data_IF_316205747648
#
_entry.id   IF_316205747648
#
_cell.length_a   1.000
_cell.length_b   1.000
_cell.length_c   1.000
_cell.angle_alpha   90.00
_cell.angle_beta   90.00
_cell.angle_gamma   90.00
#
_symmetry.space_group_name_H-M   'P 1'
#
loop_
_entity.id
_entity.type
_entity.pdbx_description
1 polymer ?
#
# COMPACT_ATOMS: atom_id res chain seq x y z
N UNK A 1 48.01 79.45 19.89
CA UNK A 1 48.19 79.73 18.52
C UNK A 1 48.60 78.65 18.56
N UNK A 2 48.10 78.16 17.14
CA UNK A 2 47.97 76.42 17.22
C UNK A 2 49.39 75.53 16.32
N UNK A 3 48.99 74.29 16.72
CA UNK A 3 50.12 73.37 15.71
C UNK A 3 49.77 72.01 16.04
N UNK A 4 48.89 71.37 14.91
CA UNK A 4 48.55 69.95 14.71
C UNK A 4 50.08 69.14 14.96
N UNK A 5 49.81 67.84 15.42
CA UNK A 5 49.42 66.29 14.45
C UNK A 5 49.07 65.64 14.77
N UNK A 6 48.44 65.16 14.45
CA UNK A 6 47.94 63.63 13.76
C UNK A 6 47.22 62.60 14.60
N UNK A 7 46.61 61.81 14.59
CA UNK A 7 46.05 60.83 15.12
C UNK A 7 46.06 59.22 14.40
N UNK A 8 46.56 58.15 14.52
CA UNK A 8 46.25 57.04 14.00
C UNK A 8 45.74 56.33 14.16
N UNK A 9 44.44 56.04 13.56
CA UNK A 9 43.66 55.12 13.75
C UNK A 9 43.38 53.82 13.72
N UNK A 10 43.96 52.78 14.60
CA UNK A 10 43.56 51.38 13.80
C UNK A 10 42.40 50.96 13.66
N UNK A 11 41.78 50.60 12.71
CA UNK A 11 40.13 49.81 12.25
C UNK A 11 40.53 48.48 12.21
N UNK A 12 40.25 47.91 13.80
CA UNK A 12 39.91 46.52 13.70
C UNK A 12 38.36 46.02 13.43
N UNK A 13 38.81 45.55 12.12
CA UNK A 13 37.02 44.94 11.79
C UNK A 13 36.87 43.50 12.08
N UNK A 14 35.99 42.70 13.03
CA UNK A 14 35.52 41.93 13.29
C UNK A 14 34.31 41.48 12.05
N UNK A 15 34.90 40.47 11.25
CA UNK A 15 33.40 40.14 10.40
C UNK A 15 32.67 39.36 10.95
N UNK A 16 31.39 39.40 11.24
CA UNK A 16 30.67 38.31 12.09
C UNK A 16 30.44 37.37 11.04
N UNK A 17 30.87 36.32 11.30
CA UNK A 17 29.42 35.61 10.15
C UNK A 17 28.23 34.84 10.81
N UNK A 18 27.35 35.75 10.26
CA UNK A 18 26.30 34.94 10.90
C UNK A 18 25.37 34.99 9.42
N UNK A 19 25.37 33.81 8.77
CA UNK A 19 24.30 33.78 7.61
C UNK A 19 23.84 32.21 7.12
N UNK A 20 23.23 31.81 6.97
CA UNK A 20 22.88 30.49 5.79
C UNK A 20 22.42 29.07 6.65
N UNK A 21 21.29 29.66 8.24
CA UNK A 21 20.41 28.53 8.24
C UNK A 21 18.66 28.93 8.12
N UNK A 22 18.65 30.17 7.69
CA UNK A 22 17.15 30.86 7.45
C UNK A 22 16.08 30.68 6.45
N UNK A 23 17.32 29.82 5.51
CA UNK A 23 16.31 29.45 3.98
C UNK A 23 16.22 28.21 3.52
N UNK A 24 16.64 27.77 4.38
CA UNK A 24 15.88 26.07 4.19
C UNK A 24 14.68 25.84 4.13
N UNK A 25 14.02 25.59 2.79
CA UNK A 25 12.74 25.49 2.83
C UNK A 25 11.94 24.38 3.73
N UNK A 26 11.09 24.96 4.66
CA UNK A 26 10.27 23.83 5.41
C UNK A 26 9.70 23.04 4.61
N UNK A 27 9.83 21.41 4.65
CA UNK A 27 8.97 20.57 4.20
C UNK A 27 7.44 20.54 3.91
N UNK A 28 7.09 20.84 3.01
CA UNK A 28 5.19 20.79 2.66
C UNK A 28 4.79 20.11 3.70
N UNK A 29 4.08 19.78 4.79
CA UNK A 29 3.29 18.81 5.56
C UNK A 29 1.87 18.46 4.75
N UNK A 30 2.59 17.03 4.39
CA UNK A 30 1.24 16.08 3.56
C UNK A 30 0.11 15.50 4.51
N UNK A 31 -0.85 16.72 4.52
CA UNK A 31 -1.55 16.00 6.12
C UNK A 31 -1.95 14.41 5.63
N UNK A 32 -2.03 13.82 4.35
CA UNK A 32 -3.16 12.93 4.31
C UNK A 32 -1.78 11.53 4.65
N UNK A 33 -0.54 11.66 4.56
CA UNK A 33 0.47 10.72 5.56
C UNK A 33 0.11 11.35 6.99
N UNK A 34 -0.20 11.57 7.87
CA UNK A 34 -0.77 12.28 9.46
C UNK A 34 -2.05 11.64 9.59
N UNK A 35 -2.59 11.57 8.58
CA UNK A 35 -4.14 10.87 8.95
C UNK A 35 -4.73 9.01 8.97
N UNK A 36 -5.25 8.96 9.47
CA UNK A 36 -5.42 7.20 10.26
C UNK A 36 -5.75 6.61 9.17
N UNK A 37 -5.13 5.88 8.64
CA UNK A 37 -5.37 5.22 6.92
C UNK A 37 -7.10 3.81 7.37
N UNK A 38 -7.61 4.29 6.60
CA UNK A 38 -8.69 3.82 6.75
C UNK A 38 -8.51 2.25 5.17
N UNK A 39 -8.78 0.79 6.34
CA UNK A 39 -8.40 -0.03 5.02
C UNK A 39 -10.40 -0.51 5.30
N UNK A 40 -10.34 -0.06 3.67
CA UNK A 40 -11.35 -1.03 3.15
C UNK A 40 -11.88 -2.60 3.24
N UNK A 41 -12.82 -3.03 3.73
CA UNK A 41 -12.92 -4.70 3.89
C UNK A 41 -14.11 -5.19 3.40
N UNK A 42 -14.70 -6.18 2.46
CA UNK A 42 -16.08 -6.82 2.00
C UNK A 42 -16.33 -7.64 3.22
N UNK A 43 -18.01 -7.02 3.75
CA UNK A 43 -17.94 -7.55 4.44
C UNK A 43 -18.91 -8.98 4.81
N UNK A 44 -18.63 -9.72 3.49
CA UNK A 44 -19.00 -11.27 3.14
C UNK A 44 -17.67 -12.03 3.02
N UNK A 45 -16.55 -11.23 2.80
CA UNK A 45 -15.71 -12.15 2.47
C UNK A 45 -15.02 -12.63 3.71
N UNK A 46 -14.54 -13.47 4.76
CA UNK A 46 -13.85 -14.05 5.71
C UNK A 46 -12.26 -13.43 4.97
N UNK A 47 -11.90 -13.99 3.83
CA UNK A 47 -10.54 -13.42 3.25
C UNK A 47 -10.39 -12.18 3.39
N UNK A 48 -11.09 -11.65 2.84
CA UNK A 48 -10.96 -10.18 2.80
C UNK A 48 -10.89 -9.33 4.39
N UNK A 49 -11.69 -9.73 5.50
CA UNK A 49 -10.90 -9.27 7.02
C UNK A 49 -9.75 -9.81 7.18
N UNK A 50 -9.41 -11.46 6.61
CA UNK A 50 -8.18 -11.75 7.61
C UNK A 50 -6.94 -10.87 6.49
N UNK A 51 -7.08 -10.46 5.34
CA UNK A 51 -6.27 -9.68 4.48
C UNK A 51 -5.98 -7.75 5.30
N UNK A 52 -7.55 -7.66 5.47
CA UNK A 52 -7.58 -6.13 6.23
C UNK A 52 -7.22 -6.04 7.48
N UNK A 53 -7.11 -7.24 8.24
CA UNK A 53 -6.73 -6.80 9.63
C UNK A 53 -5.42 -7.40 9.47
N UNK A 54 -4.49 -8.18 8.44
CA UNK A 54 -3.22 -8.42 8.43
C UNK A 54 -2.62 -7.32 7.98
N UNK A 55 -2.80 -6.29 7.04
CA UNK A 55 -2.38 -4.64 7.20
C UNK A 55 -2.98 -3.98 8.15
N UNK A 56 -3.94 -3.56 7.99
CA UNK A 56 -3.95 -2.98 9.42
C UNK A 56 -3.23 -3.07 10.08
N UNK A 57 -3.16 -4.29 11.10
CA UNK A 57 -1.84 -4.61 12.21
C UNK A 57 -0.94 -4.35 11.67
N UNK A 58 -0.22 -4.64 10.81
CA UNK A 58 0.92 -4.60 10.47
C UNK A 58 1.44 -2.93 10.42
N UNK A 59 0.50 -2.11 10.07
CA UNK A 59 0.44 -0.67 9.89
C UNK A 59 0.91 -0.02 11.28
N UNK A 60 -0.07 -0.54 12.14
CA UNK A 60 -0.57 -0.27 13.66
C UNK A 60 0.69 -0.61 14.55
N UNK A 61 1.55 -1.86 14.24
CA UNK A 61 3.08 -1.91 14.72
C UNK A 61 4.20 -1.33 14.77
N UNK A 62 4.06 -0.54 13.07
CA UNK A 62 5.09 0.11 12.86
C UNK A 62 4.99 1.75 12.84
N UNK A 63 3.50 1.91 13.83
CA UNK A 63 3.02 3.18 14.50
C UNK A 63 2.16 4.23 13.09
N UNK A 64 2.07 3.29 12.25
CA UNK A 64 1.23 4.29 11.04
C UNK A 64 -0.56 3.74 11.89
N UNK A 65 -1.03 4.56 12.35
CA UNK A 65 -2.79 4.64 12.99
C UNK A 65 -3.58 4.28 11.63
N UNK A 66 -3.91 3.06 11.14
CA UNK A 66 -5.12 2.47 10.71
C UNK A 66 -6.46 1.77 11.21
N UNK A 67 -7.38 1.72 10.79
CA UNK A 67 -8.40 0.90 10.82
C UNK A 67 -9.17 0.84 9.86
N UNK A 68 -9.83 -0.57 10.56
CA UNK A 68 -10.32 -1.15 9.21
C UNK A 68 -12.18 -0.91 9.46
N UNK A 69 -12.49 -0.53 7.92
CA UNK A 69 -13.83 0.29 7.41
C UNK A 69 -15.04 -1.39 6.72
N UNK A 70 -15.61 -1.60 7.15
CA UNK A 70 -16.76 -2.42 6.21
C UNK A 70 -17.18 -1.95 5.59
N UNK A 71 -17.19 -2.43 3.84
CA UNK A 71 -18.08 -2.02 3.16
C UNK A 71 -18.74 -3.46 2.50
N UNK A 72 -19.87 -2.91 1.80
CA UNK A 72 -21.13 -3.94 1.60
C UNK A 72 -20.56 -4.45 0.38
N UNK A 73 -20.38 -5.92 -0.53
CA UNK A 73 -19.89 -6.78 -1.23
C UNK A 73 -19.95 -5.81 -2.87
N UNK A 74 -21.16 -5.12 -2.91
CA UNK A 74 -21.62 -4.75 -4.46
C UNK A 74 -21.05 -3.41 -4.50
N UNK A 75 -20.52 -2.79 -3.61
CA UNK A 75 -19.50 -1.40 -3.72
C UNK A 75 -18.17 -1.46 -4.65
N UNK A 76 -17.63 -1.09 -5.31
CA UNK A 76 -16.69 -0.82 -5.86
C UNK A 76 -15.14 -0.38 -5.17
N UNK A 77 -14.42 -0.93 -4.68
CA UNK A 77 -13.51 -0.05 -4.10
C UNK A 77 -12.61 0.84 -4.79
N UNK A 78 -12.58 0.66 -5.49
CA UNK A 78 -11.64 1.64 -6.92
C UNK A 78 -12.52 3.10 -6.69
N UNK A 79 -13.64 2.81 -7.11
CA UNK A 79 -14.55 4.26 -6.76
C UNK A 79 -14.55 4.70 -5.44
N UNK A 80 -14.63 4.27 -4.19
CA UNK A 80 -14.35 4.34 -2.49
C UNK A 80 -12.81 5.31 -3.02
N UNK A 81 -12.61 4.16 -2.89
CA UNK A 81 -10.71 4.68 -2.69
C UNK A 81 -10.33 6.55 -3.75
N UNK A 82 -10.98 6.47 -4.78
CA UNK A 82 -11.06 7.51 -5.73
C UNK A 82 -11.89 8.57 -5.26
N UNK A 83 -12.79 8.53 -4.79
CA UNK A 83 -13.13 9.42 -3.72
C UNK A 83 -12.90 10.01 -2.65
N UNK A 84 -11.95 9.12 -2.07
CA UNK A 84 -11.25 9.71 -1.02
C UNK A 84 -12.15 9.63 -0.01
N UNK A 85 -13.22 7.98 0.18
CA UNK A 85 -13.76 7.99 1.47
C UNK A 85 -13.00 6.66 1.78
N UNK A 86 -11.98 6.21 1.12
CA UNK A 86 -10.41 5.13 2.05
C UNK A 86 -9.42 5.42 1.65
N UNK A 87 -8.72 4.68 1.94
CA UNK A 87 -7.34 4.77 2.15
C UNK A 87 -6.58 3.75 1.10
N UNK A 88 -6.74 2.75 2.00
CA UNK A 88 -6.20 1.07 1.21
C UNK A 88 -7.48 0.03 1.10
N UNK A 89 -6.95 -0.58 -0.13
CA UNK A 89 -8.34 -1.79 -0.14
C UNK A 89 -6.56 -3.05 -0.44
N UNK A 90 -7.14 -4.09 0.05
CA UNK A 90 -6.55 -5.50 -0.83
C UNK A 90 -7.24 -6.40 -1.47
N UNK A 91 -6.39 -6.03 -2.67
CA UNK A 91 -7.53 -6.69 -4.01
C UNK A 91 -6.76 -8.06 -4.23
N UNK A 92 -7.18 -8.45 -5.23
CA UNK A 92 -6.22 -9.87 -5.82
C UNK A 92 -6.17 -9.22 -7.69
N UNK A 93 -4.91 -9.45 -7.94
CA UNK A 93 -4.43 -8.69 -9.08
C UNK A 93 -5.58 -9.15 -10.78
N UNK A 94 -6.06 -10.28 -10.33
CA UNK A 94 -7.13 -10.81 -11.59
C UNK A 94 -8.37 -10.45 -11.47
N UNK A 95 -8.52 -10.61 -9.86
CA UNK A 95 -10.56 -9.44 -9.81
C UNK A 95 -10.34 -8.22 -9.74
N UNK A 96 -9.39 -7.51 -9.61
CA UNK A 96 -9.07 -5.84 -9.48
C UNK A 96 -9.44 -5.71 -11.16
N UNK A 97 -8.24 -6.40 -11.84
CA UNK A 97 -8.41 -6.22 -13.22
C UNK A 97 -9.76 -6.40 -14.18
N UNK A 98 -10.41 -7.25 -14.11
CA UNK A 98 -11.46 -7.38 -14.04
C UNK A 98 -12.38 -6.33 -14.14
N UNK A 99 -12.42 -5.76 -12.52
CA UNK A 99 -13.15 -4.96 -12.46
C UNK A 99 -12.65 -3.24 -12.81
N UNK A 100 -11.29 -3.00 -13.19
CA UNK A 100 -11.23 -1.70 -13.82
C UNK A 100 -11.13 -1.82 -15.04
N UNK A 101 -10.46 -3.07 -15.83
CA UNK A 101 -10.22 -3.32 -17.24
C UNK A 101 -11.08 -4.09 -17.67
N UNK A 102 -12.00 -4.54 -17.60
CA UNK A 102 -12.65 -5.92 -18.15
C UNK A 102 -12.02 -6.43 -19.47
N UNK A 103 -12.06 -5.33 -20.75
CA UNK A 103 -11.78 -5.84 -22.11
C UNK A 103 -10.29 -6.48 -21.81
N UNK A 104 -9.16 -5.70 -21.27
CA UNK A 104 -7.68 -6.32 -21.29
C UNK A 104 -7.32 -7.81 -20.27
N UNK A 105 -8.60 -7.99 -19.46
CA UNK A 105 -8.54 -8.67 -18.41
C UNK A 105 -8.98 -9.73 -19.45
N UNK A 106 -10.16 -10.01 -19.87
CA UNK A 106 -10.87 -10.99 -21.07
C UNK A 106 -9.39 -11.10 -22.01
N UNK A 107 -8.40 -10.14 -22.81
CA UNK A 107 -7.64 -10.49 -23.63
C UNK A 107 -6.46 -11.07 -22.93
N UNK A 108 -5.79 -10.81 -21.98
CA UNK A 108 -4.89 -11.53 -21.18
C UNK A 108 -5.59 -13.44 -21.07
N UNK A 109 -6.60 -13.59 -20.74
CA UNK A 109 -7.12 -14.51 -20.07
C UNK A 109 -7.09 -15.16 -21.52
N UNK A 110 -8.06 -14.89 -22.71
CA UNK A 110 -7.27 -15.51 -23.93
C UNK A 110 -6.08 -15.64 -24.60
N UNK A 111 -5.38 -15.38 -24.07
CA UNK A 111 -3.80 -15.67 -24.66
C UNK A 111 -3.54 -16.53 -23.50
N UNK A 112 -3.15 -16.45 -22.56
CA UNK A 112 -3.20 -17.42 -21.30
C UNK A 112 -3.92 -19.08 -21.31
N UNK A 113 -5.07 -18.81 -22.26
CA UNK A 113 -6.24 -20.30 -22.34
C UNK A 113 -5.60 -20.58 -23.59
N UNK A 114 -4.79 -19.56 -24.54
CA UNK A 114 -4.33 -20.29 -25.96
C UNK A 114 -2.85 -20.58 -25.88
N UNK A 115 -2.03 -20.55 -24.83
CA UNK A 115 -0.76 -21.17 -24.17
C UNK A 115 -0.85 -22.43 -23.78
N UNK A 116 -0.76 -23.64 -23.90
CA UNK A 116 -0.99 -25.07 -23.74
C UNK A 116 -0.06 -25.28 -22.59
N UNK A 117 1.02 -24.70 -22.00
CA UNK A 117 2.01 -24.66 -21.26
C UNK A 117 1.52 -23.64 -19.89
N UNK A 118 0.45 -22.86 -20.22
CA UNK A 118 0.12 -21.66 -19.13
C UNK A 118 -0.24 -22.23 -17.94
N UNK A 119 0.32 -22.24 -16.61
CA UNK A 119 0.12 -22.10 -14.91
C UNK A 119 -0.07 -21.09 -14.68
N UNK A 120 -1.77 -20.20 -14.26
CA UNK A 120 -1.63 -19.24 -13.52
C UNK A 120 -0.78 -18.77 -12.08
N UNK A 121 -0.04 -19.62 -12.23
CA UNK A 121 1.50 -18.98 -11.40
C UNK A 121 2.94 -18.94 -12.08
N UNK A 122 2.39 -19.03 -13.47
CA UNK A 122 3.89 -18.36 -14.55
C UNK A 122 3.95 -17.17 -13.92
N UNK A 123 5.02 -16.50 -13.43
CA UNK A 123 5.76 -15.45 -13.50
C UNK A 123 5.56 -14.51 -14.50
N UNK A 124 5.45 -14.88 -15.94
CA UNK A 124 5.10 -14.02 -17.05
C UNK A 124 3.74 -13.88 -16.85
N UNK A 125 2.78 -14.33 -16.37
CA UNK A 125 1.28 -13.88 -16.30
C UNK A 125 1.22 -13.07 -15.25
N UNK A 126 1.55 -13.07 -14.26
CA UNK A 126 1.75 -12.62 -12.78
C UNK A 126 2.28 -10.85 -13.35
N UNK A 127 3.21 -10.74 -13.91
CA UNK A 127 3.74 -9.40 -14.45
C UNK A 127 2.98 -8.59 -15.39
N UNK A 128 2.47 -9.45 -16.23
CA UNK A 128 1.45 -9.05 -17.29
C UNK A 128 0.33 -8.75 -16.60
N UNK A 129 -0.83 -9.18 -15.99
CA UNK A 129 -1.91 -8.88 -14.99
C UNK A 129 -1.71 -7.64 -14.06
N UNK A 130 -0.10 -7.90 -13.32
CA UNK A 130 -0.25 -6.50 -12.64
C UNK A 130 0.32 -5.10 -13.06
N UNK A 131 1.01 -5.61 -14.60
CA UNK A 131 0.97 -4.31 -15.15
C UNK A 131 -0.16 -3.72 -15.73
N UNK A 132 -0.88 -4.52 -16.31
CA UNK A 132 -2.31 -4.06 -16.70
C UNK A 132 -2.96 -3.57 -15.53
N UNK A 133 -3.07 -4.02 -14.10
CA UNK A 133 -3.73 -3.59 -13.65
C UNK A 133 -2.94 -2.19 -13.29
N UNK A 134 -1.48 -1.59 -13.12
CA UNK A 134 -1.30 -0.66 -12.87
C UNK A 134 -1.91 0.38 -13.99
N UNK A 135 -1.55 -0.01 -14.90
CA UNK A 135 -2.21 0.81 -16.38
C UNK A 135 -3.42 1.34 -15.80
N UNK A 136 -4.12 0.34 -15.40
CA UNK A 136 -5.87 0.77 -15.37
C UNK A 136 -6.21 1.85 -13.91
N UNK A 137 -5.25 1.79 -12.79
CA UNK A 137 -5.40 3.18 -11.83
C UNK A 137 -5.45 4.25 -11.69
N UNK A 138 -4.68 4.44 -12.81
CA UNK A 138 -4.51 6.05 -13.05
C UNK A 138 -3.82 6.77 -12.52
N UNK A 139 -4.42 8.29 -12.06
CA UNK A 139 -3.48 9.11 -11.17
C UNK A 139 -3.53 8.93 -9.97
N UNK A 140 -4.16 8.69 -9.37
CA UNK A 140 -4.91 8.93 -7.88
C UNK A 140 -4.16 8.02 -6.89
N UNK A 141 -3.90 6.33 -7.64
CA UNK A 141 -3.77 5.28 -7.10
C UNK A 141 -2.88 4.89 -6.91
N UNK A 142 -2.49 3.76 -6.66
CA UNK A 142 -1.18 3.53 -6.70
C UNK A 142 -1.25 1.78 -6.22
N UNK A 143 -0.20 1.16 -5.98
CA UNK A 143 -0.34 -0.24 -5.79
C UNK A 143 1.04 -0.62 -5.03
N UNK A 144 1.14 -1.67 -4.72
CA UNK A 144 2.44 -2.35 -3.46
C UNK A 144 2.92 -3.60 -4.74
N UNK A 145 4.31 -3.78 -4.32
CA UNK A 145 4.42 -4.92 -5.11
C UNK A 145 3.58 -5.78 -4.91
N UNK A 146 2.98 -6.89 -5.82
CA UNK A 146 2.17 -8.08 -5.70
C UNK A 146 2.78 -9.22 -4.81
N UNK A 147 1.91 -9.55 -3.93
CA UNK A 147 2.66 -10.96 -3.13
C UNK A 147 2.80 -12.05 -4.21
N UNK A 148 3.74 -13.09 -3.70
CA UNK A 148 3.50 -14.61 -4.18
C UNK A 148 2.28 -15.06 -3.68
N UNK A 149 1.96 -14.69 -2.62
CA UNK A 149 0.43 -15.81 -2.13
C UNK A 149 -0.61 -15.30 -3.05
N UNK A 150 -1.57 -16.38 -3.64
CA UNK A 150 -2.59 -16.40 -4.29
C UNK A 150 -3.59 -16.18 -3.03
N UNK A 151 -4.81 -14.89 -3.30
CA UNK A 151 -6.00 -14.66 -2.61
C UNK A 151 -6.65 -15.33 -3.66
N UNK A 152 -8.41 -14.70 -3.13
CA UNK A 152 -9.46 -14.88 -4.02
C UNK A 152 -9.68 -16.12 -4.57
N UNK A 153 -9.43 -17.41 -4.34
CA UNK A 153 -9.69 -18.86 -4.50
C UNK A 153 -10.94 -19.51 -5.17
N UNK A 154 -12.10 -18.51 -4.77
CA UNK A 154 -13.26 -18.82 -5.25
C UNK A 154 -13.36 -17.72 -6.43
N UNK A 155 -12.24 -16.79 -6.96
CA UNK A 155 -12.43 -16.18 -8.12
C UNK A 155 -12.75 -17.45 -9.39
N UNK A 156 -13.95 -16.45 -10.37
CA UNK A 156 -13.93 -16.99 -11.47
C UNK A 156 -13.22 -16.38 -12.54
N UNK A 157 -12.09 -15.76 -12.71
CA UNK A 157 -11.23 -15.14 -13.24
C UNK A 157 -9.74 -16.15 -13.16
N UNK A 158 -9.98 -16.26 -14.31
CA UNK A 158 -8.53 -16.68 -14.88
C UNK A 158 -7.10 -16.91 -14.64
N UNK A 159 -7.23 -15.08 -14.44
CA UNK A 159 -5.66 -14.27 -14.20
C UNK A 159 -5.44 -15.22 -12.90
N UNK A 160 -4.41 -15.00 -12.15
CA UNK A 160 -3.52 -14.81 -11.42
C UNK A 160 -4.10 -13.93 -10.65
N UNK A 161 -4.53 -14.45 -9.15
CA UNK A 161 -4.83 -13.68 -8.00
C UNK A 161 -4.04 -13.48 -7.12
N UNK A 162 -2.66 -12.92 -7.58
CA UNK A 162 -1.71 -12.30 -6.29
C UNK A 162 -2.24 -11.02 -5.37
N UNK A 163 -1.89 -11.12 -4.44
CA UNK A 163 -2.52 -10.46 -3.03
C UNK A 163 -1.57 -9.04 -3.74
N UNK A 164 -2.85 -7.97 -3.55
CA UNK A 164 -2.37 -6.90 -4.14
C UNK A 164 -2.85 -5.50 -3.51
N UNK A 165 -2.10 -4.61 -2.04
CA UNK A 165 -2.52 -3.98 -1.61
C UNK A 165 -2.56 -2.62 -2.79
N UNK A 166 -3.73 -2.03 -2.69
CA UNK A 166 -3.80 -1.03 -3.65
C UNK A 166 -4.63 0.26 -3.17
N UNK A 167 -3.69 1.10 -2.56
CA UNK A 167 -3.65 2.81 -2.17
C UNK A 167 -4.19 4.02 -2.75
N UNK A 168 -4.21 5.11 -1.92
CA UNK A 168 -4.41 6.16 -2.55
C UNK A 168 -3.56 7.16 -2.71
N UNK A 169 -3.04 8.17 -3.49
CA UNK A 169 -1.78 8.77 -3.40
C UNK A 169 -2.06 9.57 -2.69
N UNK A 170 -1.27 10.95 -1.85
CA UNK A 170 0.15 10.41 -1.57
C UNK A 170 -0.04 9.79 0.39
N UNK A 171 -1.09 8.86 0.54
CA UNK A 171 -1.64 8.66 2.07
C UNK A 171 -0.54 7.90 2.52
N UNK A 172 0.15 7.10 1.81
CA UNK A 172 1.62 6.63 2.34
C UNK A 172 2.39 7.18 1.90
N UNK A 173 3.94 7.04 2.93
CA UNK A 173 4.86 7.11 2.68
C UNK A 173 5.66 5.92 2.22
N UNK A 174 6.67 6.68 1.58
CA UNK A 174 7.88 4.93 1.18
C UNK A 174 7.83 4.46 2.30
N UNK A 175 8.25 4.49 3.28
CA UNK A 175 8.32 3.72 4.69
C UNK A 175 7.09 2.65 5.03
N UNK A 176 5.79 3.19 4.80
CA UNK A 176 4.92 2.53 5.00
C UNK A 176 4.60 1.86 4.01
N UNK A 177 5.21 2.06 2.94
CA UNK A 177 4.59 0.90 1.63
C UNK A 177 5.69 -0.33 1.66
N UNK A 178 6.54 -0.29 2.77
CA UNK A 178 7.56 -0.87 3.25
C UNK A 178 6.86 -1.78 3.53
N UNK A 179 6.22 -1.51 4.78
CA UNK A 179 5.55 -1.94 5.79
C UNK A 179 4.37 -3.61 4.84
N UNK A 180 3.38 -2.75 4.22
CA UNK A 180 2.87 -3.49 3.14
C UNK A 180 3.52 -4.31 2.18
N UNK A 181 4.92 -4.41 1.48
CA UNK A 181 5.89 -4.95 1.16
C UNK A 181 6.15 -6.36 1.39
N UNK A 182 6.50 -6.00 3.19
CA UNK A 182 7.15 -7.07 4.10
C UNK A 182 5.52 -7.89 4.60
N UNK A 183 4.74 -7.29 4.52
CA UNK A 183 3.35 -8.41 4.59
C UNK A 183 3.49 -9.31 3.50
N UNK A 184 3.23 -8.76 2.02
CA UNK A 184 3.44 -9.70 1.11
C UNK A 184 4.42 -10.19 0.53
N UNK A 185 5.64 -9.99 1.21
CA UNK A 185 6.14 -11.30 1.21
C UNK A 185 6.99 -12.21 2.36
N UNK A 186 6.21 -12.11 3.35
CA UNK A 186 6.12 -12.82 4.57
C UNK A 186 4.72 -14.07 4.07
N UNK A 187 3.54 -13.59 3.49
CA UNK A 187 2.53 -14.55 3.54
C UNK A 187 2.36 -15.00 2.72
N UNK A 188 1.97 -16.53 2.70
CA UNK A 188 1.87 -17.55 1.89
C UNK A 188 0.70 -18.08 1.59
N UNK A 189 0.46 -18.74 0.41
CA UNK A 189 -1.15 -19.12 -0.12
C UNK A 189 -1.32 -19.91 0.68
N UNK A 190 -1.17 -20.74 1.90
CA UNK A 190 -1.01 -21.60 2.69
C UNK A 190 -1.77 -20.76 4.08
N UNK A 191 -0.61 -19.86 4.49
CA UNK A 191 -0.72 -19.20 5.08
C UNK A 191 -1.99 -18.33 5.53
N UNK A 192 -2.58 -18.00 4.09
CA UNK A 192 -3.93 -16.83 4.29
C UNK A 192 -4.99 -18.53 4.35
N UNK A 193 -4.84 -19.19 4.37
CA UNK A 193 -5.85 -19.98 3.74
C UNK A 193 -5.84 -20.71 5.40
N UNK A 194 -4.96 -20.93 5.73
CA UNK A 194 -5.05 -21.65 7.49
C UNK A 194 -5.37 -20.21 8.03
N UNK A 195 -5.36 -18.76 8.08
CA UNK A 195 -5.95 -18.22 8.73
C UNK A 195 -7.71 -17.49 8.72
N UNK A 196 -7.84 -17.74 7.21
CA UNK A 196 -9.12 -17.86 6.98
C UNK A 196 -9.71 -19.01 7.94
N UNK A 197 -9.70 -20.35 8.05
CA UNK A 197 -10.06 -21.25 8.22
C UNK A 197 -10.30 -21.07 10.28
N UNK A 198 -9.19 -20.74 10.45
CA UNK A 198 -9.14 -20.09 11.90
C UNK A 198 -9.98 -19.31 12.41
N UNK A 199 -9.90 -17.80 11.37
CA UNK A 199 -10.86 -17.06 11.75
C UNK A 199 -12.12 -17.41 11.77
N UNK A 200 -12.99 -18.50 10.78
CA UNK A 200 -14.25 -18.98 11.01
C UNK A 200 -14.67 -19.89 12.20
N UNK A 201 -13.26 -20.43 12.70
CA UNK A 201 -14.20 -21.22 13.47
C UNK A 201 -13.51 -20.56 14.99
N UNK A 202 -12.69 -19.12 14.94
CA UNK A 202 -12.65 -18.54 16.03
C UNK A 202 -13.30 -17.53 16.46
N UNK A 203 -14.29 -16.93 14.96
CA UNK A 203 -15.24 -16.21 14.65
C UNK A 203 -14.23 -14.69 15.14
N UNK A 204 -13.33 -14.66 15.24
CA UNK A 204 -12.20 -13.35 14.79
C UNK A 204 -10.85 -13.41 14.57
N UNK A 205 -11.06 -12.67 13.61
CA UNK A 205 -10.04 -12.39 12.50
C UNK A 205 -8.72 -11.82 13.37
N UNK A 206 -9.36 -10.82 13.71
CA UNK A 206 -8.58 -9.73 14.50
C UNK A 206 -7.21 -10.54 15.48
N UNK A 207 -7.71 -11.50 16.11
CA UNK A 207 -6.80 -12.06 17.10
C UNK A 207 -6.28 -13.26 16.50
N UNK A 208 -6.25 -14.19 15.55
CA UNK A 208 -6.06 -14.97 14.59
C UNK A 208 -4.58 -14.35 13.89
N UNK A 209 -4.88 -13.10 13.31
CA UNK A 209 -3.46 -12.36 12.67
C UNK A 209 -2.87 -11.71 13.55
N UNK A 210 -3.33 -11.50 14.53
CA UNK A 210 -2.68 -10.95 15.62
C UNK A 210 -1.38 -11.79 15.92
N UNK A 211 -1.70 -13.42 16.28
CA UNK A 211 -1.13 -14.21 16.96
C UNK A 211 0.22 -14.32 15.84
N UNK A 212 -0.68 -14.70 14.44
CA UNK A 212 0.66 -15.22 12.96
C UNK A 212 1.38 -13.77 12.91
N UNK A 213 1.32 -12.67 13.65
CA UNK A 213 1.85 -11.62 13.18
C UNK A 213 3.30 -11.35 14.29
N UNK A 214 2.71 -11.75 15.61
CA UNK A 214 3.45 -12.34 16.23
C UNK A 214 4.32 -13.31 16.29
N UNK A 215 4.15 -14.75 15.78
CA UNK A 215 5.19 -15.72 15.25
C UNK A 215 5.89 -15.58 14.01
N UNK A 216 5.55 -14.33 13.18
CA UNK A 216 6.55 -13.83 12.01
C UNK A 216 7.86 -12.33 12.68
N UNK A 217 7.50 -12.43 14.03
CA UNK A 217 8.15 -11.26 14.87
C UNK A 217 8.21 -9.90 13.78
N UNK A 218 6.23 -9.85 13.35
CA UNK A 218 6.29 -8.23 13.28
C UNK A 218 5.21 -7.58 13.96
#
# INVERSE_FOLDING_TARGET
MPKTYVATALLVSTFVLGGCAEYEPARDIIHDQHSVVTVLVSSDSSEQLVLGELYSQALNRRGRESQIRMMAAEHNPVSILRSKAGDLYIACSGDILSLVYPEKAQEIEKEMRSDSQSNPNDPTWREETYAAVMGALGETLDATDPSNALGCADSSSALPQNILPIYRIPVLSREERLVLNEISGTISTSDLSELVVETKERNSARKVVAEYLDSKGI
#
